data_IF_688394468724
#
_entry.id   IF_688394468724
#
_cell.length_a   1.000
_cell.length_b   1.000
_cell.length_c   1.000
_cell.angle_alpha   90.00
_cell.angle_beta   90.00
_cell.angle_gamma   90.00
#
_symmetry.space_group_name_H-M   'P 1'
#
loop_
_entity.id
_entity.type
_entity.pdbx_description
1 polymer ?
#
# COMPACT_ATOMS: atom_id res chain seq x y z
N UNK A 1 -19.01 -42.50 -35.31
CA UNK A 1 -18.16 -42.30 -34.89
C UNK A 1 -16.75 -42.42 -34.85
N UNK A 2 -16.13 -41.57 -35.18
CA UNK A 2 -14.70 -41.25 -35.45
C UNK A 2 -14.25 -39.95 -36.42
N UNK A 3 -14.86 -38.92 -35.77
CA UNK A 3 -14.04 -37.28 -36.61
C UNK A 3 -13.98 -36.27 -35.73
N UNK A 4 -14.05 -37.05 -34.36
CA UNK A 4 -14.14 -35.69 -33.25
C UNK A 4 -12.51 -35.53 -32.64
N UNK A 5 -11.95 -36.49 -32.81
CA UNK A 5 -10.50 -36.86 -32.63
C UNK A 5 -9.15 -36.16 -32.85
N UNK A 6 -9.36 -35.46 -33.72
CA UNK A 6 -7.81 -35.36 -34.87
C UNK A 6 -7.90 -33.53 -34.64
N UNK A 7 -8.52 -33.05 -33.87
CA UNK A 7 -8.31 -31.25 -33.86
C UNK A 7 -7.23 -30.75 -32.56
N UNK A 8 -6.76 -31.39 -32.16
CA UNK A 8 -6.18 -31.16 -30.62
C UNK A 8 -4.87 -30.60 -30.65
N UNK A 9 -4.15 -30.65 -31.88
CA UNK A 9 -2.60 -30.84 -31.93
C UNK A 9 -2.28 -30.35 -33.01
N UNK A 10 -2.71 -28.89 -34.00
CA UNK A 10 -2.50 -27.61 -34.43
C UNK A 10 -2.72 -26.44 -33.74
N UNK A 11 -2.14 -25.68 -32.58
CA UNK A 11 -2.10 -24.34 -32.29
C UNK A 11 -0.93 -23.89 -33.44
N UNK A 12 -1.35 -23.47 -34.73
CA UNK A 12 -0.06 -22.32 -35.59
C UNK A 12 0.78 -21.70 -34.47
N UNK A 13 2.12 -21.71 -34.74
CA UNK A 13 3.17 -21.32 -33.65
C UNK A 13 2.92 -19.83 -33.60
N UNK A 14 2.00 -19.19 -34.48
CA UNK A 14 1.95 -17.44 -34.74
C UNK A 14 0.53 -17.88 -33.45
N UNK A 15 -0.03 -18.47 -32.87
CA UNK A 15 -1.03 -18.59 -32.17
C UNK A 15 -0.43 -18.47 -30.51
N UNK A 16 0.58 -19.57 -30.40
CA UNK A 16 1.40 -19.94 -29.22
C UNK A 16 1.87 -18.54 -29.09
N UNK A 17 3.13 -17.96 -29.95
CA UNK A 17 3.78 -17.18 -30.22
C UNK A 17 2.75 -15.71 -29.52
N UNK A 18 1.44 -15.38 -30.12
CA UNK A 18 0.56 -14.91 -29.68
C UNK A 18 -0.24 -14.61 -28.30
N UNK A 19 -0.21 -15.94 -28.19
CA UNK A 19 -0.59 -16.09 -26.86
C UNK A 19 0.98 -15.89 -25.42
N UNK A 20 1.66 -16.60 -26.03
CA UNK A 20 2.78 -15.96 -25.17
C UNK A 20 3.35 -14.76 -24.60
N UNK A 21 3.14 -13.92 -26.29
CA UNK A 21 3.29 -12.57 -25.86
C UNK A 21 1.91 -11.64 -25.22
N UNK A 22 0.97 -12.41 -25.48
CA UNK A 22 -0.13 -11.59 -24.02
C UNK A 22 0.14 -12.35 -22.69
N UNK A 23 0.23 -12.87 -22.11
CA UNK A 23 0.79 -13.46 -21.20
C UNK A 23 1.95 -13.12 -20.90
N UNK A 24 2.93 -12.40 -21.58
CA UNK A 24 3.67 -11.85 -21.14
C UNK A 24 4.66 -10.52 -21.44
N UNK A 25 3.00 -9.56 -21.87
CA UNK A 25 3.45 -8.54 -22.55
C UNK A 25 3.66 -7.21 -21.14
N UNK A 26 3.24 -7.65 -20.05
CA UNK A 26 3.75 -6.65 -18.61
C UNK A 26 4.85 -6.67 -18.40
N UNK A 27 5.28 -8.20 -18.63
CA UNK A 27 7.10 -7.76 -18.26
C UNK A 27 7.72 -7.63 -20.00
N UNK A 28 7.56 -7.89 -20.69
CA UNK A 28 8.12 -7.11 -21.33
C UNK A 28 8.19 -5.78 -22.00
N UNK A 29 6.85 -5.25 -21.67
CA UNK A 29 6.50 -3.94 -21.47
C UNK A 29 7.62 -3.17 -20.28
N UNK A 30 7.60 -3.79 -19.27
CA UNK A 30 8.49 -3.41 -18.14
C UNK A 30 10.20 -3.32 -18.50
N UNK A 31 10.72 -4.70 -19.11
CA UNK A 31 11.63 -4.49 -19.75
C UNK A 31 12.28 -3.61 -21.09
N UNK A 32 11.06 -3.23 -21.67
CA UNK A 32 11.25 -2.63 -22.64
C UNK A 32 11.43 -0.84 -21.78
N UNK A 33 10.52 -0.25 -20.71
CA UNK A 33 11.25 0.41 -20.25
C UNK A 33 12.13 1.13 -19.08
N UNK A 34 12.76 -0.37 -18.74
CA UNK A 34 14.13 -0.63 -18.30
C UNK A 34 14.99 -0.30 -19.28
N UNK A 35 15.05 -0.69 -20.92
CA UNK A 35 15.90 -0.17 -21.56
C UNK A 35 16.15 1.29 -21.69
N UNK A 36 14.63 2.01 -21.61
CA UNK A 36 14.34 3.59 -22.62
C UNK A 36 14.76 3.91 -21.31
N UNK A 37 14.80 3.88 -20.02
CA UNK A 37 15.35 4.54 -18.81
C UNK A 37 17.29 4.77 -18.84
N UNK A 38 17.32 3.24 -18.96
CA UNK A 38 19.23 3.16 -19.56
C UNK A 38 19.64 4.03 -20.10
N UNK A 39 18.91 3.96 -21.34
CA UNK A 39 19.78 4.65 -22.90
C UNK A 39 19.39 6.10 -22.40
N UNK A 40 17.86 6.64 -22.00
CA UNK A 40 17.63 7.77 -21.80
C UNK A 40 18.59 8.69 -20.60
N UNK A 41 19.43 7.56 -19.25
CA UNK A 41 20.09 8.13 -18.38
C UNK A 41 21.50 8.51 -19.24
N UNK A 42 21.98 7.54 -19.87
CA UNK A 42 23.16 7.36 -20.82
C UNK A 42 23.57 8.68 -21.66
N UNK A 43 22.25 9.10 -22.12
CA UNK A 43 22.25 10.19 -23.18
C UNK A 43 22.52 11.53 -22.46
N UNK A 44 21.94 11.55 -21.31
CA UNK A 44 21.55 12.98 -20.44
C UNK A 44 22.53 12.80 -19.45
N UNK A 45 22.91 12.27 -18.95
CA UNK A 45 24.23 12.28 -18.13
C UNK A 45 25.64 12.18 -18.18
N UNK A 46 25.62 10.99 -19.17
CA UNK A 46 27.20 10.49 -19.37
C UNK A 46 27.32 9.07 -18.81
N UNK A 47 26.29 8.39 -17.24
CA UNK A 47 26.79 7.73 -17.17
C UNK A 47 25.43 6.85 -16.98
N UNK A 48 25.33 5.80 -15.94
CA UNK A 48 24.40 4.43 -15.94
C UNK A 48 23.91 4.70 -14.93
N UNK A 49 23.12 5.98 -14.60
CA UNK A 49 22.41 6.22 -12.93
C UNK A 49 21.40 4.70 -12.65
N UNK A 50 20.60 4.22 -13.60
CA UNK A 50 19.53 3.31 -13.60
C UNK A 50 19.95 1.76 -13.10
N UNK A 51 20.95 1.73 -13.89
CA UNK A 51 21.15 0.01 -13.60
C UNK A 51 22.24 -0.24 -12.02
N UNK A 52 22.55 1.04 -11.21
CA UNK A 52 23.33 1.38 -10.38
C UNK A 52 22.52 0.18 -9.19
N UNK A 53 23.20 0.01 -8.31
CA UNK A 53 23.19 -1.01 -7.08
C UNK A 53 22.18 0.34 -6.02
N UNK A 54 22.84 1.00 -6.08
CA UNK A 54 22.08 2.59 -4.90
C UNK A 54 21.07 2.78 -5.89
N UNK A 55 20.93 2.77 -6.92
CA UNK A 55 18.86 3.37 -7.71
C UNK A 55 18.33 1.76 -7.24
N UNK A 56 18.54 0.58 -7.27
CA UNK A 56 17.97 -0.61 -6.78
C UNK A 56 17.46 -0.81 -5.23
N UNK A 57 18.80 0.00 -4.57
CA UNK A 57 18.28 0.17 -3.19
C UNK A 57 17.25 1.11 -3.19
N UNK A 58 17.35 2.72 -3.34
CA UNK A 58 16.31 3.39 -3.52
C UNK A 58 14.36 2.74 -4.51
N UNK A 59 14.83 2.28 -5.44
CA UNK A 59 13.78 1.69 -6.04
C UNK A 59 12.76 0.85 -4.73
N UNK A 60 13.74 -0.12 -4.20
CA UNK A 60 13.06 -1.45 -2.96
C UNK A 60 12.17 -0.53 -2.29
N UNK A 61 13.49 0.49 -1.24
CA UNK A 61 12.56 1.30 -0.51
C UNK A 61 11.44 1.86 -1.05
N UNK A 62 11.06 2.58 -2.05
CA UNK A 62 9.76 3.11 -2.13
C UNK A 62 9.20 2.20 -2.77
N UNK A 63 9.20 1.25 -3.46
CA UNK A 63 8.19 -0.03 -3.64
C UNK A 63 7.92 -1.07 -2.42
N UNK A 64 8.29 -0.81 -1.36
CA UNK A 64 8.55 -1.29 0.30
C UNK A 64 7.25 -0.72 0.75
N UNK A 65 7.00 0.86 0.98
CA UNK A 65 6.41 2.30 1.21
C UNK A 65 4.99 1.49 0.46
N UNK A 66 5.26 1.67 -0.57
CA UNK A 66 4.10 1.36 -1.32
C UNK A 66 3.13 0.10 -0.96
N UNK A 67 4.02 -0.82 -1.38
CA UNK A 67 3.80 -2.53 -0.91
C UNK A 67 3.01 -2.65 0.55
N UNK A 68 3.98 -1.80 1.37
CA UNK A 68 3.01 -2.28 2.86
C UNK A 68 0.91 -1.63 2.59
N UNK A 69 1.45 -0.38 2.46
CA UNK A 69 0.06 0.55 1.70
C UNK A 69 -0.85 -0.87 1.11
N UNK A 70 -0.26 -1.42 0.02
CA UNK A 70 -1.09 -2.00 -1.37
C UNK A 70 -1.77 -3.14 -0.86
N UNK A 71 -1.01 -3.87 0.80
CA UNK A 71 -1.50 -4.98 1.40
C UNK A 71 -2.69 -4.84 2.22
N UNK A 72 -2.85 -3.40 2.32
CA UNK A 72 -4.00 -2.87 3.03
C UNK A 72 -5.52 -3.11 2.10
N UNK A 73 -5.07 -2.13 1.24
CA UNK A 73 -6.62 -2.33 0.46
C UNK A 73 -6.29 -3.47 -0.50
N UNK A 74 -5.51 -4.43 -0.23
CA UNK A 74 -5.74 -5.74 -0.98
C UNK A 74 -6.90 -6.53 0.18
N UNK A 75 -6.56 -6.02 1.67
CA UNK A 75 -7.50 -7.21 2.39
C UNK A 75 -8.82 -6.41 2.36
N UNK A 76 -9.36 -4.87 2.06
CA UNK A 76 -10.19 -4.46 1.71
C UNK A 76 -10.86 -4.93 0.46
N UNK A 77 -10.36 -4.94 -0.56
CA UNK A 77 -10.84 -5.60 -1.81
C UNK A 77 -11.12 -6.98 -2.24
N UNK A 78 -10.49 -7.29 -1.41
CA UNK A 78 -11.59 -9.06 -0.70
C UNK A 78 -12.83 -9.22 -0.55
N UNK A 79 -13.47 -7.73 0.38
CA UNK A 79 -14.80 -7.73 0.92
C UNK A 79 -15.13 -7.15 0.03
N UNK A 80 -14.69 -6.84 -1.06
CA UNK A 80 -15.60 -6.18 -2.41
C UNK A 80 -15.58 -4.59 -2.07
N UNK A 81 -15.07 -3.90 -0.92
CA UNK A 81 -14.90 -2.72 -0.62
C UNK A 81 -13.69 -1.64 -1.36
N UNK A 82 -13.52 -0.58 -1.21
CA UNK A 82 -12.37 -0.02 -1.98
C UNK A 82 -12.07 1.37 -1.06
N UNK A 83 -11.01 1.42 -0.57
CA UNK A 83 -10.70 2.95 0.26
C UNK A 83 -9.26 3.51 -0.19
N UNK A 84 -9.84 4.90 -0.64
CA UNK A 84 -8.81 5.70 -1.59
C UNK A 84 -8.50 6.74 -0.70
N UNK A 85 -8.49 6.62 0.78
CA UNK A 85 -8.33 7.63 1.35
C UNK A 85 -6.63 7.10 2.42
N UNK A 86 -6.03 5.89 2.22
CA UNK A 86 -5.00 4.87 2.68
C UNK A 86 -3.97 5.88 2.61
N UNK A 87 -3.80 6.37 0.86
CA UNK A 87 -2.45 7.28 0.92
C UNK A 87 -2.15 8.51 1.81
N UNK A 88 -3.56 9.53 1.70
CA UNK A 88 -3.64 10.29 2.76
C UNK A 88 -3.38 10.12 3.89
N UNK A 89 -3.90 9.12 4.48
CA UNK A 89 -3.98 8.47 5.92
C UNK A 89 -2.64 8.57 6.64
N UNK A 90 -1.64 7.70 5.33
CA UNK A 90 -0.25 7.69 5.75
C UNK A 90 0.51 9.05 5.94
N UNK A 91 -0.20 10.04 5.02
CA UNK A 91 0.68 11.69 5.05
C UNK A 91 0.23 11.93 6.40
N UNK A 92 -1.13 11.87 6.82
CA UNK A 92 -1.17 12.68 7.96
C UNK A 92 -0.66 12.20 9.63
N UNK A 93 -0.92 10.96 8.96
CA UNK A 93 -0.07 9.92 10.47
C UNK A 93 1.11 10.15 10.23
N UNK A 94 1.92 10.30 9.84
CA UNK A 94 3.12 10.79 9.59
C UNK A 94 3.70 12.04 9.76
N UNK A 95 2.82 13.22 9.33
CA UNK A 95 3.05 14.29 9.88
C UNK A 95 2.44 14.37 11.37
N UNK A 96 1.97 14.02 11.78
CA UNK A 96 1.35 13.55 13.57
C UNK A 96 2.62 13.36 14.16
N UNK A 97 3.13 12.09 13.56
CA UNK A 97 4.64 11.73 14.12
C UNK A 97 5.53 12.57 14.34
N UNK A 98 5.88 12.92 13.01
CA UNK A 98 6.49 14.19 13.10
C UNK A 98 6.53 15.33 14.30
N UNK A 99 5.40 16.25 14.18
CA UNK A 99 5.07 17.15 15.33
C UNK A 99 5.18 16.42 16.57
N UNK A 100 4.59 15.19 16.87
CA UNK A 100 4.87 14.64 18.53
C UNK A 100 6.02 14.41 18.69
N UNK A 101 7.13 13.99 17.54
CA UNK A 101 8.19 13.84 18.10
C UNK A 101 9.31 15.11 18.40
N UNK A 102 9.21 16.42 17.45
CA UNK A 102 10.27 17.05 17.20
C UNK A 102 9.25 18.17 17.95
N UNK A 103 8.19 18.87 17.72
CA UNK A 103 7.54 20.06 18.27
C UNK A 103 7.30 19.61 19.89
N UNK A 104 6.67 18.27 20.00
CA UNK A 104 6.55 18.09 21.28
C UNK A 104 7.65 16.95 22.46
N UNK A 105 8.57 16.79 21.61
CA UNK A 105 9.76 16.48 22.19
C UNK A 105 9.29 14.98 22.64
N UNK A 106 8.24 14.38 22.68
CA UNK A 106 7.76 12.87 22.62
C UNK A 106 8.78 11.67 22.61
N UNK A 107 9.17 10.98 23.05
CA UNK A 107 9.74 10.08 22.82
C UNK A 107 9.22 8.82 21.76
N UNK A 108 10.37 8.31 20.67
CA UNK A 108 9.63 7.57 20.21
C UNK A 108 8.64 6.49 20.04
N UNK A 109 9.46 5.97 21.23
CA UNK A 109 7.53 4.69 22.04
C UNK A 109 6.88 5.39 22.17
N UNK A 110 6.84 6.54 22.63
CA UNK A 110 5.20 7.14 22.78
C UNK A 110 4.40 7.90 21.40
N UNK A 111 5.19 8.03 20.50
CA UNK A 111 5.06 8.31 19.48
C UNK A 111 4.24 7.61 18.31
N UNK A 112 4.87 6.89 18.57
CA UNK A 112 4.42 5.31 17.40
C UNK A 112 2.66 4.81 17.88
N UNK A 113 2.76 4.82 19.35
CA UNK A 113 1.36 4.25 19.57
C UNK A 113 0.34 5.21 19.31
N UNK A 114 0.54 6.20 19.44
CA UNK A 114 -0.42 7.28 18.56
C UNK A 114 -0.71 7.78 17.49
N UNK A 115 0.50 7.57 16.91
CA UNK A 115 0.06 7.51 15.23
C UNK A 115 -0.74 5.88 14.88
N UNK A 116 -0.62 5.38 15.44
CA UNK A 116 -1.69 4.10 15.17
C UNK A 116 -2.86 4.60 15.80
N UNK A 117 -2.82 4.83 16.92
CA UNK A 117 -4.25 5.22 17.56
C UNK A 117 -4.93 6.31 16.33
N UNK A 118 -4.57 7.17 16.07
CA UNK A 118 -4.99 8.32 14.84
C UNK A 118 -5.44 7.09 13.60
N UNK A 119 -4.71 6.12 12.72
CA UNK A 119 -4.89 5.23 12.02
C UNK A 119 -5.80 4.82 12.10
N UNK A 120 -6.25 4.08 13.54
CA UNK A 120 -7.03 3.12 13.40
C UNK A 120 -8.42 3.73 13.89
N UNK A 121 -8.27 5.00 14.36
CA UNK A 121 -9.60 6.53 14.35
C UNK A 121 -10.50 6.35 12.78
N UNK A 122 -9.09 6.25 12.21
CA UNK A 122 -9.80 6.95 10.98
C UNK A 122 -10.20 5.45 10.02
N UNK A 123 -9.77 4.36 10.43
CA UNK A 123 -10.06 3.35 9.46
C UNK A 123 -11.32 2.92 10.63
N UNK A 124 -11.74 3.01 11.48
CA UNK A 124 -13.03 3.21 12.20
C UNK A 124 -14.10 3.50 11.91
N UNK A 125 -13.55 4.81 11.37
CA UNK A 125 -14.44 6.00 10.71
C UNK A 125 -15.11 5.46 9.30
N UNK A 126 -14.24 5.26 8.15
CA UNK A 126 -14.02 4.61 7.25
C UNK A 126 -14.84 3.51 7.45
N UNK A 127 -14.77 2.60 8.11
CA UNK A 127 -15.48 1.03 8.88
C UNK A 127 -16.94 1.40 8.72
N UNK A 128 -17.06 1.93 9.65
CA UNK A 128 -18.54 2.09 10.08
C UNK A 128 -18.84 3.21 9.46
N UNK A 129 -19.32 4.36 8.45
CA UNK A 129 -19.50 4.61 7.81
C UNK A 129 -19.82 3.90 6.59
N UNK A 130 -18.96 2.69 5.97
CA UNK A 130 -19.12 1.94 5.11
C UNK A 130 -20.51 0.75 5.37
N UNK A 131 -19.76 0.11 6.58
CA UNK A 131 -19.88 -1.22 7.05
C UNK A 131 -21.85 -1.14 7.71
N UNK A 132 -21.94 -0.15 8.61
CA UNK A 132 -22.96 0.13 9.35
C UNK A 132 -23.96 0.70 9.32
N UNK A 133 -23.31 1.97 8.22
CA UNK A 133 -24.67 3.27 7.37
C UNK A 133 -24.84 2.63 6.29
N UNK A 134 -23.81 2.32 5.28
CA UNK A 134 -24.42 1.83 4.17
C UNK A 134 -24.04 2.63 3.11
N UNK A 135 -23.16 3.67 3.57
CA UNK A 135 -22.43 4.75 2.64
C UNK A 135 -21.28 4.42 1.50
N UNK A 136 -21.66 4.16 0.30
CA UNK A 136 -20.97 4.01 -0.41
C UNK A 136 -19.11 4.12 -0.07
N UNK A 137 -18.41 2.83 -0.58
CA UNK A 137 -17.31 2.58 -0.01
C UNK A 137 -16.05 4.07 -0.75
N UNK A 138 -16.40 4.00 -1.66
CA UNK A 138 -15.83 5.09 -2.82
C UNK A 138 -15.75 6.69 -2.62
N UNK A 139 -17.28 7.01 -1.71
CA UNK A 139 -17.94 8.35 -1.46
C UNK A 139 -17.44 8.47 -0.27
N UNK A 140 -17.41 7.46 0.96
CA UNK A 140 -16.94 7.96 2.06
C UNK A 140 -15.67 7.94 2.44
N UNK A 141 -14.63 7.51 1.48
CA UNK A 141 -13.18 7.34 1.40
C UNK A 141 -12.68 8.60 0.84
N UNK A 142 -13.25 9.32 -0.41
CA UNK A 142 -13.12 10.02 -0.89
C UNK A 142 -13.35 11.37 -0.02
N UNK A 143 -13.89 11.23 0.75
CA UNK A 143 -14.51 12.41 1.37
C UNK A 143 -13.23 12.56 2.99
N UNK A 144 -13.30 10.99 3.48
CA UNK A 144 -11.39 10.85 4.35
C UNK A 144 -10.27 11.44 3.67
N UNK A 145 -10.42 10.95 2.80
CA UNK A 145 -8.94 11.63 2.01
C UNK A 145 -8.88 12.97 2.20
N UNK A 146 -10.13 13.66 2.00
CA UNK A 146 -9.65 15.52 1.81
C UNK A 146 -9.52 15.98 2.80
N UNK A 147 -10.35 15.33 3.94
CA UNK A 147 -10.14 15.43 5.83
C UNK A 147 -9.05 15.12 5.91
N UNK A 148 -8.48 14.17 5.74
CA UNK A 148 -6.87 13.72 5.75
C UNK A 148 -5.83 14.81 5.80
N UNK A 149 -6.04 15.02 4.12
CA UNK A 149 -5.71 16.16 3.75
C UNK A 149 -5.71 17.54 4.38
N UNK A 150 -6.38 17.77 4.38
CA UNK A 150 -6.80 19.66 5.19
C UNK A 150 -6.37 19.05 6.38
N UNK A 151 -6.65 18.51 7.27
CA UNK A 151 -5.94 18.11 8.36
C UNK A 151 -4.67 18.32 8.27
N UNK A 152 -3.75 17.34 7.58
CA UNK A 152 -2.15 17.36 7.59
C UNK A 152 -1.57 18.82 7.57
N UNK A 153 -2.57 19.37 6.43
CA UNK A 153 -1.94 20.69 5.51
C UNK A 153 -2.23 21.70 6.71
N UNK A 154 -3.09 21.91 7.53
CA UNK A 154 -3.60 22.81 8.85
C UNK A 154 -2.34 22.28 9.98
N UNK A 155 -1.93 21.08 10.48
CA UNK A 155 -1.10 21.26 11.42
C UNK A 155 0.86 21.54 11.01
N UNK A 156 0.89 21.13 9.80
CA UNK A 156 2.18 21.17 9.26
C UNK A 156 2.30 22.47 8.95
N UNK A 157 1.05 23.73 7.98
CA UNK A 157 1.23 24.56 7.81
C UNK A 157 1.63 24.10 6.08
N UNK A 158 1.57 23.50 5.86
CA UNK A 158 2.31 22.82 4.41
C UNK A 158 3.97 22.94 4.40
N UNK A 159 4.67 23.14 5.44
CA UNK A 159 5.85 23.24 5.49
C UNK A 159 6.48 21.80 5.97
N UNK A 160 7.44 21.21 5.47
CA UNK A 160 8.49 19.84 6.08
C UNK A 160 8.69 20.07 7.11
N UNK A 161 8.96 19.02 7.63
CA UNK A 161 9.54 18.52 9.10
C UNK A 161 10.44 17.91 9.12
N UNK A 162 11.49 18.78 8.86
CA UNK A 162 13.19 18.22 8.89
C UNK A 162 13.35 17.70 9.96
N UNK A 163 15.01 17.16 10.11
CA UNK A 163 15.48 16.52 11.29
C UNK A 163 14.70 15.64 11.97
N UNK A 164 14.03 14.79 11.63
CA UNK A 164 13.81 13.50 12.86
C UNK A 164 13.94 12.66 13.48
N UNK A 165 14.29 12.48 14.26
CA UNK A 165 14.82 11.31 15.55
C UNK A 165 15.60 10.31 14.83
N UNK A 166 17.00 10.16 14.86
CA UNK A 166 17.70 9.26 14.27
C UNK A 166 17.00 7.52 14.60
N UNK A 167 16.29 7.26 14.92
CA UNK A 167 15.30 6.26 15.22
C UNK A 167 14.72 5.82 14.81
N UNK A 168 13.61 6.96 13.87
CA UNK A 168 12.71 6.85 13.33
C UNK A 168 13.17 6.66 11.68
N UNK A 169 14.02 7.81 11.54
CA UNK A 169 14.95 8.01 10.24
C UNK A 169 15.39 6.72 9.72
N UNK A 170 16.26 5.70 11.21
CA UNK A 170 16.58 3.93 10.50
C UNK A 170 15.63 3.15 10.30
N UNK A 171 14.29 3.13 11.14
CA UNK A 171 12.70 2.54 10.70
C UNK A 171 12.73 2.98 9.25
N UNK A 172 12.38 4.12 8.73
CA UNK A 172 12.07 4.50 7.43
C UNK A 172 13.16 4.12 6.35
N UNK A 173 14.73 4.87 6.32
CA UNK A 173 15.58 4.53 5.57
C UNK A 173 16.86 3.83 5.55
N UNK A 174 16.92 3.19 6.87
CA UNK A 174 17.92 2.31 7.55
C UNK A 174 18.00 1.00 6.36
N UNK A 175 19.08 0.36 6.62
CA UNK A 175 19.34 -0.77 5.73
C UNK A 175 20.22 -1.25 6.52
N UNK A 176 19.86 -2.97 6.65
CA UNK A 176 20.31 -4.05 7.32
C UNK A 176 21.73 -4.80 6.69
N UNK A 177 22.80 -4.69 7.18
CA UNK A 177 24.25 -4.97 6.25
C UNK A 177 24.56 -3.86 5.22
N UNK A 178 23.62 -2.44 5.19
CA UNK A 178 24.04 -1.75 4.03
C UNK A 178 23.90 -2.13 2.68
N UNK A 179 22.72 -3.15 2.58
CA UNK A 179 22.07 -3.27 1.65
C UNK A 179 20.37 -3.90 1.52
N UNK A 180 20.23 -3.76 2.29
CA UNK A 180 18.83 -4.34 2.38
C UNK A 180 18.01 -3.40 3.33
N UNK A 181 16.91 -2.53 2.36
CA UNK A 181 15.84 -1.88 3.40
C UNK A 181 15.18 -2.24 4.23
N UNK A 182 14.95 -1.95 5.64
CA UNK A 182 14.42 -2.19 6.66
C UNK A 182 13.20 -2.45 6.18
N UNK A 183 12.63 -1.69 5.43
CA UNK A 183 10.87 -1.41 4.77
C UNK A 183 10.68 -2.59 4.07
N UNK A 184 11.70 -3.06 3.44
CA UNK A 184 11.51 -3.94 2.63
C UNK A 184 11.61 -5.56 3.09
N UNK A 185 12.31 -5.90 4.54
CA UNK A 185 11.69 -6.61 5.28
C UNK A 185 10.46 -6.75 5.72
N UNK A 186 10.03 -5.19 6.32
CA UNK A 186 9.08 -5.12 7.11
C UNK A 186 7.61 -5.61 5.90
N UNK A 187 7.69 -4.94 4.82
CA UNK A 187 6.81 -5.52 3.94
C UNK A 187 6.68 -7.14 3.83
N UNK A 188 7.31 -7.72 3.68
CA UNK A 188 7.75 -9.31 3.48
C UNK A 188 7.37 -9.87 4.94
N UNK A 189 7.30 -9.15 5.65
CA UNK A 189 7.01 -10.34 7.14
C UNK A 189 5.27 -9.56 7.38
N UNK A 190 5.53 -8.62 6.92
CA UNK A 190 3.60 -8.27 6.76
C UNK A 190 2.66 -8.96 6.00
N UNK A 191 3.42 -9.62 4.79
CA UNK A 191 2.67 -10.42 3.54
C UNK A 191 2.53 -11.62 3.90
N UNK A 192 3.62 -12.25 4.58
CA UNK A 192 3.97 -13.62 5.74
C UNK A 192 3.00 -13.54 6.88
N UNK A 193 2.44 -12.58 7.58
CA UNK A 193 1.40 -12.76 8.45
C UNK A 193 0.13 -12.93 7.89
N UNK A 194 -0.08 -11.72 6.24
CA UNK A 194 -1.49 -11.60 6.35
C UNK A 194 -1.59 -12.75 5.38
N UNK A 195 -0.79 -13.37 4.87
CA UNK A 195 -0.90 -14.72 4.67
C UNK A 195 -1.01 -15.96 4.77
N UNK A 196 -1.08 -15.89 5.88
CA UNK A 196 -1.18 -17.22 7.43
C UNK A 196 -2.73 -16.66 7.93
N UNK A 197 -2.89 -15.43 8.21
CA UNK A 197 -3.99 -15.04 8.55
C UNK A 197 -5.17 -15.05 7.79
N UNK A 198 -5.13 -14.59 6.56
CA UNK A 198 -5.96 -14.79 5.45
C UNK A 198 -6.30 -16.39 4.96
N UNK A 199 -5.48 -17.29 4.65
CA UNK A 199 -5.39 -18.90 4.45
C UNK A 199 -5.89 -19.41 5.51
N UNK A 200 -5.03 -19.44 6.95
CA UNK A 200 -5.27 -20.58 7.99
C UNK A 200 -6.06 -20.34 9.04
N UNK A 201 -6.89 -18.43 9.01
CA UNK A 201 -8.01 -18.13 10.01
C UNK A 201 -9.18 -18.42 9.74
N UNK A 202 -9.89 -18.85 10.94
CA UNK A 202 -11.17 -18.61 10.13
C UNK A 202 -12.07 -17.27 9.45
N UNK A 203 -10.84 -16.19 10.03
CA UNK A 203 -11.70 -14.59 10.01
C UNK A 203 -10.92 -14.39 8.58
N UNK A 204 -9.89 -14.93 8.54
CA UNK A 204 -9.79 -14.98 6.47
C UNK A 204 -10.77 -15.89 5.35
N UNK A 205 -11.13 -16.82 6.23
CA UNK A 205 -12.17 -17.59 5.32
C UNK A 205 -13.30 -17.61 5.53
N UNK A 206 -13.68 -16.49 6.29
CA UNK A 206 -15.04 -15.58 6.45
C UNK A 206 -15.17 -14.15 5.43
N UNK A 207 -13.63 -13.60 5.47
CA UNK A 207 -13.22 -12.44 4.71
C UNK A 207 -13.51 -12.71 2.77
N UNK A 208 -13.25 -13.88 2.90
CA UNK A 208 -13.27 -14.33 0.87
C UNK A 208 -14.60 -14.69 1.11
N UNK A 209 -15.30 -15.33 2.38
CA UNK A 209 -17.09 -15.70 1.87
C UNK A 209 -17.65 -14.25 1.66
N UNK A 210 -16.91 -13.09 2.53
CA UNK A 210 -18.23 -12.08 2.23
C UNK A 210 -17.87 -11.29 0.61
N UNK A 211 -16.82 -11.68 0.28
CA UNK A 211 -16.01 -10.88 -0.98
C UNK A 211 -16.97 -11.56 -1.98
N UNK A 212 -16.99 -13.58 -1.65
CA UNK A 212 -17.67 -13.99 -3.14
C UNK A 212 -19.10 -13.67 -2.84
N UNK A 213 -19.52 -14.03 -1.85
CA UNK A 213 -21.15 -13.10 -1.96
C UNK A 213 -21.74 -12.75 -0.43
N UNK A 214 -22.00 -11.23 -0.37
CA UNK A 214 -22.21 -11.02 1.24
C UNK A 214 -23.54 -11.33 1.56
N UNK A 215 -24.16 -11.62 0.41
CA UNK A 215 -25.86 -12.27 0.91
C UNK A 215 -25.66 -13.96 1.01
N UNK A 216 -24.93 -14.51 0.75
CA UNK A 216 -24.75 -15.99 0.68
C UNK A 216 -24.22 -15.64 2.48
N UNK A 217 -23.00 -15.41 2.48
CA UNK A 217 -22.30 -15.26 3.85
C UNK A 217 -23.14 -14.93 4.81
N UNK A 218 -24.38 -13.91 4.68
CA UNK A 218 -25.27 -13.70 6.13
C UNK A 218 -26.49 -14.62 6.05
N UNK A 219 -26.87 -15.90 5.53
CA UNK A 219 -27.71 -16.71 4.94
C UNK A 219 -26.67 -18.11 5.78
N UNK A 220 -25.25 -17.67 5.28
CA UNK A 220 -24.35 -18.52 6.56
C UNK A 220 -24.26 -18.47 7.79
N UNK A 221 -25.02 -16.96 8.37
CA UNK A 221 -24.65 -16.85 9.75
C UNK A 221 -23.18 -16.23 9.91
N UNK A 222 -22.95 -15.85 8.90
CA UNK A 222 -21.24 -14.63 9.02
C UNK A 222 -21.81 -13.05 9.18
N UNK A 223 -21.54 -12.50 10.29
CA UNK A 223 -21.62 -11.23 10.20
C UNK A 223 -20.88 -10.21 9.18
N UNK A 224 -20.98 -9.88 8.42
CA UNK A 224 -20.69 -9.34 6.99
C UNK A 224 -20.10 -8.24 7.48
N UNK A 225 -20.95 -7.28 8.30
CA UNK A 225 -21.00 -5.81 8.89
C UNK A 225 -19.38 -5.98 9.52
N UNK A 226 -19.05 -6.91 10.08
CA UNK A 226 -18.30 -6.79 11.31
C UNK A 226 -16.82 -7.20 10.51
N UNK A 227 -16.79 -7.83 9.37
CA UNK A 227 -15.90 -8.27 8.63
C UNK A 227 -15.37 -7.26 8.23
N UNK A 228 -16.37 -6.83 7.18
CA UNK A 228 -15.93 -5.38 6.19
C UNK A 228 -15.49 -4.63 7.25
N UNK A 229 -16.24 -4.00 8.19
CA UNK A 229 -15.49 -2.63 9.00
C UNK A 229 -14.08 -3.26 9.55
N UNK A 230 -13.92 -4.50 10.09
CA UNK A 230 -12.64 -4.87 10.43
C UNK A 230 -11.18 -4.93 9.37
N UNK A 231 -11.61 -5.66 8.23
CA UNK A 231 -10.87 -5.25 7.09
C UNK A 231 -10.68 -3.31 7.05
N UNK A 232 -11.05 -2.58 7.23
CA UNK A 232 -10.58 -1.18 6.88
C UNK A 232 -10.23 -0.86 8.10
N UNK A 233 -10.26 -1.61 9.38
CA UNK A 233 -9.09 -1.29 10.95
C UNK A 233 -7.86 -2.06 10.16
N UNK A 234 -8.02 -3.08 9.51
CA UNK A 234 -6.59 -4.01 9.44
C UNK A 234 -5.67 -2.96 8.17
N UNK A 235 -6.44 -1.98 7.12
CA UNK A 235 -5.57 -1.52 5.87
C UNK A 235 -4.87 -0.15 6.93
N UNK A 236 -6.04 0.13 7.76
CA UNK A 236 -5.30 1.48 8.70
C UNK A 236 -4.23 1.47 9.28
N UNK A 237 -4.33 0.21 10.16
CA UNK A 237 -3.16 -0.77 10.68
C UNK A 237 -1.50 -0.68 9.51
N UNK A 238 -2.36 -1.48 8.30
CA UNK A 238 -0.95 -1.58 7.58
C UNK A 238 -0.73 0.08 6.64
N UNK A 239 -1.67 0.63 6.34
CA UNK A 239 -1.13 1.85 6.38
C UNK A 239 -0.14 3.02 7.11
N UNK A 240 -0.39 2.79 8.09
CA UNK A 240 0.21 3.57 9.73
C UNK A 240 1.67 3.08 9.71
N UNK A 241 1.47 1.66 9.49
CA UNK A 241 3.53 0.76 8.82
C UNK A 241 3.69 1.77 7.88
N UNK A 242 3.39 1.88 7.05
CA UNK A 242 3.62 2.74 5.60
C UNK A 242 4.18 4.28 6.10
N UNK A 243 3.50 4.81 7.12
CA UNK A 243 4.03 6.17 7.29
C UNK A 243 5.40 6.62 7.91
N UNK A 244 5.74 4.96 9.35
CA UNK A 244 7.13 4.77 9.81
C UNK A 244 7.89 4.55 8.30
N UNK A 245 7.82 4.26 7.26
CA UNK A 245 8.71 4.29 6.37
C UNK A 245 8.62 5.46 5.48
N UNK A 246 7.79 6.13 5.44
CA UNK A 246 8.03 7.68 4.65
C UNK A 246 8.55 8.33 5.73
N UNK A 247 10.04 9.00 5.80
CA UNK A 247 10.10 9.81 6.81
C UNK A 247 9.56 11.58 6.53
N UNK A 248 8.65 12.00 7.55
CA UNK A 248 7.37 12.78 7.19
C UNK A 248 7.69 13.82 6.58
N UNK A 249 8.27 14.35 6.01
CA UNK A 249 8.78 15.71 4.96
C UNK A 249 9.01 15.79 3.79
N UNK A 250 9.24 15.35 2.96
CA UNK A 250 9.38 14.97 1.67
C UNK A 250 8.14 14.42 0.60
N UNK A 251 8.06 13.52 0.78
CA UNK A 251 6.76 13.01 -0.17
C UNK A 251 5.37 14.01 0.35
N UNK A 252 5.07 13.70 1.33
CA UNK A 252 3.91 14.44 2.18
C UNK A 252 3.74 16.15 1.18
N UNK A 253 5.21 16.20 2.02
CA UNK A 253 5.53 18.22 1.46
C UNK A 253 5.18 18.33 0.31
N UNK A 254 6.28 17.30 -0.62
CA UNK A 254 6.71 17.77 -2.28
C UNK A 254 5.15 17.64 -2.67
N UNK A 255 4.67 16.69 -2.61
CA UNK A 255 2.48 16.26 -3.45
C UNK A 255 2.41 17.86 -2.92
N UNK A 256 2.35 17.90 -1.55
CA UNK A 256 1.34 20.01 -1.12
C UNK A 256 2.22 20.65 -2.11
N UNK A 257 3.32 21.11 -2.73
CA UNK A 257 3.96 22.12 -2.99
C UNK A 257 3.48 22.35 -5.09
N UNK A 258 3.19 21.05 -5.40
CA UNK A 258 2.74 20.93 -7.00
C UNK A 258 1.74 21.38 -7.35
N UNK A 259 0.67 21.58 -5.76
CA UNK A 259 -0.93 22.24 -6.14
C UNK A 259 -1.37 23.26 -5.94
N UNK A 260 -0.28 24.11 -5.94
CA UNK A 260 -0.11 25.69 -5.29
C UNK A 260 0.86 25.88 -6.69
#
# INVERSE_FOLDING_TARGET
MSTKAKNLNQKSVGQVIGQFTKDWMSIVGLLGLMVVFTIISYIKFGEQYFLTWANWKNILLQASTVGIVALGQAIIMLTGAFDISLGRMVCLTSCIGGILMKNMGLPVAAAIPLMFLVGITIGSINGFLVSFIGVPPLVATLGTQYVCYGVAKLITQAVPIPNMPKAIAWLGRGYIGGEIPICAVIMVCLYVIAQLLLTYTKAGRNIFAVGGSSEAAFFSGINVKMYKFGTFILASITATFGSGSDVPSELCCRYQRSEL
#
